data_IF_673148463681
#
_entry.id   IF_673148463681
#
_cell.length_a   1.000
_cell.length_b   1.000
_cell.length_c   1.000
_cell.angle_alpha   90.00
_cell.angle_beta   90.00
_cell.angle_gamma   90.00
#
_symmetry.space_group_name_H-M   'P 1'
#
loop_
_entity.id
_entity.type
_entity.pdbx_description
1 polymer ?
#
# COMPACT_ATOMS: atom_id res chain seq x y z
N UNK A 1 4.25 23.48 0.27
CA UNK A 1 3.64 22.67 -0.59
C UNK A 1 2.64 21.79 0.27
N UNK A 2 1.05 22.07 -0.20
CA UNK A 2 0.41 21.57 0.58
C UNK A 2 0.21 19.97 0.56
N UNK A 3 0.70 19.56 1.51
CA UNK A 3 0.62 17.86 1.66
C UNK A 3 -0.46 17.56 1.63
N UNK A 4 -1.13 17.14 -0.20
CA UNK A 4 -2.34 16.35 -0.03
C UNK A 4 -2.41 15.03 0.50
N UNK A 5 -2.45 14.77 2.12
CA UNK A 5 -2.91 13.19 3.02
C UNK A 5 -3.98 12.97 2.26
N UNK A 6 -4.82 12.78 1.32
CA UNK A 6 -5.86 11.85 1.00
C UNK A 6 -4.75 11.07 -0.55
N UNK A 7 -4.12 12.26 -1.46
CA UNK A 7 -2.96 11.74 -2.46
C UNK A 7 -2.19 10.55 -1.59
N UNK A 8 -1.36 10.81 -0.78
CA UNK A 8 -0.78 10.00 -0.12
C UNK A 8 -1.58 8.55 0.30
N UNK A 9 -2.47 8.81 1.06
CA UNK A 9 -2.95 7.57 1.50
C UNK A 9 -3.73 6.47 0.18
N UNK A 10 -3.99 6.96 -1.14
CA UNK A 10 -4.08 6.43 -2.12
C UNK A 10 -2.73 5.57 -2.75
N UNK A 11 -1.64 6.61 -2.35
CA UNK A 11 -0.55 5.99 -3.03
C UNK A 11 -0.27 4.68 -2.08
N UNK A 12 -0.68 4.60 -0.60
CA UNK A 12 -0.17 3.77 0.29
C UNK A 12 -0.77 2.74 -0.21
N UNK A 13 -1.91 3.19 -0.60
CA UNK A 13 -3.13 1.63 -0.52
C UNK A 13 -2.46 0.77 -1.88
N UNK A 14 -2.02 1.64 -3.34
CA UNK A 14 -1.46 0.98 -3.92
C UNK A 14 0.27 0.11 -3.83
N UNK A 15 0.83 0.66 -2.81
CA UNK A 15 2.16 -0.14 -2.72
C UNK A 15 1.07 -1.35 -1.82
N UNK A 16 0.65 -1.22 -0.72
CA UNK A 16 -0.08 -2.15 -0.55
C UNK A 16 -1.00 -3.33 -1.24
N UNK A 17 -1.37 -2.92 -2.10
CA UNK A 17 -2.02 -3.58 -3.09
C UNK A 17 -1.32 -4.15 -4.40
N UNK A 18 0.08 -3.88 -4.55
CA UNK A 18 1.16 -4.43 -4.80
C UNK A 18 2.15 -5.64 -3.97
N UNK A 19 1.68 -5.69 -3.09
CA UNK A 19 2.23 -6.39 -2.29
C UNK A 19 3.68 -5.57 -1.30
N UNK A 20 4.05 -4.53 -1.76
CA UNK A 20 4.92 -3.59 -0.99
C UNK A 20 4.72 -3.85 0.24
N UNK A 21 6.30 -3.41 1.23
CA UNK A 21 6.13 -3.54 2.86
C UNK A 21 6.32 -1.66 2.96
N UNK A 22 5.65 -1.26 4.08
CA UNK A 22 5.42 0.04 4.84
C UNK A 22 6.96 0.65 4.34
N UNK A 23 8.18 0.54 4.43
CA UNK A 23 9.82 1.02 4.60
C UNK A 23 9.35 0.94 3.06
N UNK A 24 9.36 0.02 2.29
CA UNK A 24 9.59 0.30 0.91
C UNK A 24 8.69 1.48 0.09
N UNK A 25 7.20 1.85 0.73
CA UNK A 25 6.25 2.93 0.56
C UNK A 25 6.50 3.85 0.77
N UNK A 26 7.56 4.12 2.19
CA UNK A 26 8.09 5.04 2.67
C UNK A 26 9.96 6.03 1.94
N UNK A 27 10.22 4.53 0.98
CA UNK A 27 11.21 5.63 0.35
C UNK A 27 10.77 6.35 -0.72
N UNK A 28 9.86 5.75 -1.36
CA UNK A 28 9.36 7.06 -2.37
C UNK A 28 8.93 8.50 -2.13
N UNK A 29 8.67 8.69 -0.66
CA UNK A 29 8.62 10.29 -0.02
C UNK A 29 9.91 10.43 0.18
N UNK A 30 10.61 11.40 -0.24
CA UNK A 30 11.18 12.18 0.33
C UNK A 30 11.23 12.75 2.17
N UNK A 31 12.76 12.61 2.75
CA UNK A 31 12.28 12.91 4.22
C UNK A 31 11.66 13.78 4.72
N UNK A 32 10.66 13.30 5.19
CA UNK A 32 9.71 14.49 5.98
C UNK A 32 8.16 14.61 5.75
N UNK A 33 8.47 13.71 4.18
CA UNK A 33 6.60 14.02 3.90
C UNK A 33 5.69 12.98 4.41
N UNK A 34 6.39 11.92 4.55
CA UNK A 34 5.72 10.87 5.31
C UNK A 34 6.13 10.05 6.52
N UNK A 35 5.85 10.09 7.64
CA UNK A 35 6.66 9.21 9.08
C UNK A 35 6.39 8.28 8.95
N UNK A 36 7.34 7.33 9.49
CA UNK A 36 6.79 5.59 8.96
C UNK A 36 5.78 5.69 9.83
N UNK A 37 5.64 5.88 11.05
CA UNK A 37 4.60 5.85 11.78
C UNK A 37 2.92 5.96 11.24
N UNK A 38 3.32 7.10 10.18
CA UNK A 38 1.65 7.37 9.34
C UNK A 38 1.79 6.30 8.17
N UNK A 39 2.85 5.60 7.86
CA UNK A 39 3.05 4.49 6.41
C UNK A 39 2.06 3.12 7.48
N UNK A 40 2.77 3.10 8.63
CA UNK A 40 2.03 1.67 8.96
C UNK A 40 1.19 1.79 9.59
N UNK A 41 0.57 2.70 10.29
CA UNK A 41 -0.97 2.96 10.60
C UNK A 41 -1.88 2.77 9.52
N UNK A 42 -1.49 3.17 8.28
CA UNK A 42 -2.55 2.82 7.23
C UNK A 42 -2.46 1.59 6.94
N UNK A 43 -1.01 0.72 6.57
CA UNK A 43 -0.96 -0.50 6.47
C UNK A 43 -1.46 -1.72 7.71
N UNK A 44 -1.74 -1.09 8.82
CA UNK A 44 -2.68 -1.89 9.69
C UNK A 44 -4.42 -1.63 9.04
N UNK A 45 -4.90 -0.86 8.98
CA UNK A 45 -5.91 -0.38 8.28
C UNK A 45 -6.49 -1.24 6.97
N UNK A 46 -4.90 -1.32 5.79
CA UNK A 46 -5.32 -2.31 4.65
C UNK A 46 -5.21 -3.71 5.01
N UNK A 47 -4.58 -3.51 5.61
CA UNK A 47 -4.25 -6.22 6.27
C UNK A 47 -5.65 -6.21 6.92
N UNK A 48 -6.48 -4.56 7.78
CA UNK A 48 -8.19 -5.38 8.20
C UNK A 48 -9.48 -4.83 7.17
N UNK A 49 -8.98 -4.56 6.03
CA UNK A 49 -10.14 -4.41 4.86
C UNK A 49 -10.57 -3.65 5.06
N UNK A 50 -9.73 -2.09 5.57
CA UNK A 50 -10.64 -0.72 5.38
C UNK A 50 -9.46 0.09 4.52
N UNK A 51 -10.43 0.29 3.13
CA UNK A 51 -9.95 0.58 2.18
C UNK A 51 -10.33 2.35 2.13
N UNK A 52 -11.42 3.02 2.93
CA UNK A 52 -12.23 4.23 2.51
C UNK A 52 -10.76 5.46 3.23
N UNK A 53 -10.11 5.76 2.25
CA UNK A 53 -9.17 6.71 3.32
C UNK A 53 -9.80 8.36 2.62
N UNK A 54 -10.73 8.73 2.52
CA UNK A 54 -11.53 9.95 3.08
C UNK A 54 -11.69 9.79 4.08
N UNK A 55 -12.38 8.82 4.85
CA UNK A 55 -13.55 8.97 6.13
C UNK A 55 -12.60 7.11 6.84
N UNK A 56 -11.04 7.42 7.17
CA UNK A 56 -10.87 6.34 8.27
C UNK A 56 -11.68 6.53 9.37
N UNK A 57 -11.93 5.09 9.29
CA UNK A 57 -13.03 4.87 10.90
C UNK A 57 -11.84 6.26 12.36
N UNK A 58 -12.38 6.66 13.04
CA UNK A 58 -11.89 7.48 13.69
C UNK A 58 -11.46 5.97 14.98
N UNK A 59 -10.41 6.05 15.74
CA UNK A 59 -9.85 4.99 16.46
C UNK A 59 -10.54 4.69 17.73
N UNK A 60 -12.00 4.28 17.71
CA UNK A 60 -12.89 3.96 18.32
C UNK A 60 -12.08 3.18 19.29
N UNK A 61 -12.25 2.88 20.84
CA UNK A 61 -11.24 1.95 21.29
C UNK A 61 -11.89 -0.09 21.03
N UNK A 62 -12.66 -0.26 20.06
CA UNK A 62 -13.08 -1.18 20.10
C UNK A 62 -13.75 -1.73 19.09
N UNK A 63 -12.38 -1.82 17.95
CA UNK A 63 -12.03 -2.28 16.74
C UNK A 63 -12.02 -3.82 16.92
N UNK A 64 -13.10 -4.31 17.33
CA UNK A 64 -13.09 -5.76 16.93
C UNK A 64 -12.81 -6.53 15.14
N UNK A 65 -11.35 -6.56 15.22
CA UNK A 65 -10.70 -6.49 13.00
C UNK A 65 -10.98 -7.87 13.48
N UNK A 66 -11.80 -8.83 12.19
CA UNK A 66 -11.56 -10.01 11.83
C UNK A 66 -10.95 -9.84 10.79
N UNK A 67 -9.33 -10.73 10.86
CA UNK A 67 -8.32 -10.88 10.02
C UNK A 67 -8.95 -11.65 8.48
N UNK A 68 -9.06 -10.58 7.32
CA UNK A 68 -9.48 -11.52 6.12
C UNK A 68 -7.92 -11.84 5.78
N UNK A 69 -7.81 -13.13 5.39
CA UNK A 69 -6.51 -13.72 5.04
C UNK A 69 -6.19 -13.07 3.75
N UNK A 70 -5.12 -12.63 3.43
CA UNK A 70 -4.18 -11.96 2.30
C UNK A 70 -4.14 -12.75 1.43
N UNK A 71 -4.90 -13.15 0.13
CA UNK A 71 -5.27 -13.63 -0.92
C UNK A 71 -3.75 -13.26 -1.65
N UNK A 72 -2.58 -13.74 -1.92
CA UNK A 72 -1.28 -13.60 -2.41
C UNK A 72 -1.73 -13.47 -4.04
N UNK A 73 -1.54 -12.77 -4.75
CA UNK A 73 -1.55 -11.79 -6.14
C UNK A 73 -0.25 -12.75 -6.25
N UNK A 74 0.40 -13.48 -6.71
CA UNK A 74 1.73 -14.07 -7.15
C UNK A 74 1.22 -13.86 -8.85
N UNK A 75 1.68 -12.87 -9.30
CA UNK A 75 1.41 -12.66 -10.31
C UNK A 75 3.20 -12.82 -11.28
N UNK A 76 2.93 -14.52 -11.32
CA UNK A 76 4.06 -14.86 -12.22
C UNK A 76 4.65 -14.02 -13.61
N UNK A 77 5.67 -13.39 -13.48
CA UNK A 77 6.54 -12.65 -14.51
C UNK A 77 6.55 -13.34 -15.87
N UNK A 78 5.77 -12.79 -16.78
CA UNK A 78 5.79 -13.35 -18.24
C UNK A 78 7.06 -12.35 -18.81
N UNK A 79 7.88 -13.55 -19.01
CA UNK A 79 8.95 -13.09 -19.62
C UNK A 79 8.51 -13.02 -21.15
N UNK A 80 8.30 -11.79 -22.26
CA UNK A 80 8.03 -12.12 -23.54
C UNK A 80 9.63 -11.72 -23.95
N UNK A 81 9.71 -13.59 -24.56
CA UNK A 81 11.25 -13.40 -25.36
C UNK A 81 10.87 -12.65 -26.90
N UNK A 82 12.03 -11.89 -26.98
CA UNK A 82 12.76 -11.03 -27.99
C UNK A 82 12.64 -12.39 -29.30
N UNK A 83 12.28 -11.90 -30.61
CA UNK A 83 12.31 -12.52 -31.61
C UNK A 83 13.41 -12.44 -32.15
N UNK A 84 14.14 -13.90 -32.23
CA UNK A 84 15.68 -14.14 -32.67
C UNK A 84 15.64 -13.81 -34.42
N UNK A 85 15.99 -13.11 -35.01
CA UNK A 85 16.85 -13.44 -36.04
C UNK A 85 17.94 -14.40 -36.69
N UNK A 86 17.90 -14.51 -37.97
CA UNK A 86 18.78 -15.21 -38.50
C UNK A 86 18.62 -16.50 -38.70
N UNK A 87 18.62 -17.52 -40.01
CA UNK A 87 19.07 -17.35 -40.81
C UNK A 87 18.22 -17.46 -42.29
#
# INVERSE_FOLDING_TARGET
MEVNKVKIRYNLQFFFDKGENASQANGVYGDGTVTAYHVQFWFRFFRSGIFDVKFPPRPSSKMSIKSQKQSKFTGLLVVVASPGAKD
#
